data_IF_657698562632
#
_entry.id   IF_657698562632
#
_cell.length_a   1.000
_cell.length_b   1.000
_cell.length_c   1.000
_cell.angle_alpha   90.00
_cell.angle_beta   90.00
_cell.angle_gamma   90.00
#
_symmetry.space_group_name_H-M   'P 1'
#
loop_
_entity.id
_entity.type
_entity.pdbx_description
1 polymer ?
#
# COMPACT_ATOMS: atom_id res chain seq x y z
N UNK A 1 13.20 -5.98 16.87
CA UNK A 1 12.36 -5.18 17.58
C UNK A 1 12.47 -5.02 19.26
N UNK A 2 12.95 -4.59 20.56
CA UNK A 2 12.83 -4.85 21.72
C UNK A 2 12.28 -5.72 21.89
N UNK A 3 12.13 -6.82 22.97
CA UNK A 3 11.41 -8.26 23.43
C UNK A 3 10.52 -7.95 24.41
N UNK A 4 10.44 -6.85 24.80
CA UNK A 4 9.87 -5.98 25.46
C UNK A 4 8.63 -5.02 25.55
N UNK A 5 8.11 -5.02 23.82
CA UNK A 5 7.00 -4.41 23.33
C UNK A 5 5.58 -4.84 24.08
N UNK A 6 5.27 -4.19 24.43
CA UNK A 6 3.58 -4.37 25.59
C UNK A 6 2.89 -3.35 24.64
N UNK A 7 2.05 -3.72 23.74
CA UNK A 7 0.72 -2.62 22.89
C UNK A 7 -0.76 -3.14 22.97
N UNK A 8 -1.90 -2.72 23.35
CA UNK A 8 -2.92 -3.16 23.10
C UNK A 8 -3.49 -3.86 21.83
N UNK A 9 -3.06 -3.10 20.75
CA UNK A 9 -3.28 -3.41 19.24
C UNK A 9 -2.15 -3.20 18.56
N UNK A 10 -2.07 -3.88 17.14
CA UNK A 10 -1.15 -4.50 16.36
C UNK A 10 -1.78 -4.24 15.01
N UNK A 11 -1.61 -2.93 14.09
CA UNK A 11 -2.24 -2.37 12.84
C UNK A 11 -1.38 -3.04 12.15
N UNK A 12 -1.41 -4.03 10.98
CA UNK A 12 -0.38 -4.74 9.83
C UNK A 12 -0.96 -3.73 8.09
N UNK A 13 -0.10 -3.14 7.94
CA UNK A 13 -0.31 -1.89 6.64
C UNK A 13 -1.25 -0.90 7.43
N UNK A 14 -0.42 0.06 7.17
CA UNK A 14 -0.74 1.68 7.10
C UNK A 14 -1.35 2.29 5.69
N UNK A 15 -2.00 1.53 5.13
CA UNK A 15 -2.95 1.78 3.89
C UNK A 15 -4.31 2.79 4.39
N UNK A 16 -4.81 3.04 3.37
CA UNK A 16 -6.45 3.80 3.56
C UNK A 16 -6.99 3.42 4.93
N UNK A 17 -6.70 2.38 4.80
CA UNK A 17 -7.89 1.54 5.97
C UNK A 17 -7.37 1.70 7.37
N UNK A 18 -6.08 0.66 7.29
CA UNK A 18 -5.00 0.65 8.56
C UNK A 18 -5.17 1.84 9.43
N UNK A 19 -4.39 3.04 8.39
CA UNK A 19 -4.20 4.84 9.05
C UNK A 19 -5.54 5.05 9.46
N UNK A 20 -6.77 5.00 9.49
CA UNK A 20 -7.99 5.44 10.21
C UNK A 20 -8.35 4.86 11.42
N UNK A 21 -7.90 3.38 10.67
CA UNK A 21 -8.02 2.46 12.09
C UNK A 21 -7.12 2.90 13.10
N UNK A 22 -5.86 2.87 13.24
CA UNK A 22 -5.00 2.74 14.20
C UNK A 22 -4.99 4.48 14.52
N UNK A 23 -5.45 5.43 14.07
CA UNK A 23 -5.26 6.98 14.35
C UNK A 23 -6.99 6.74 15.07
N UNK A 24 -7.86 5.71 15.01
CA UNK A 24 -9.22 6.08 15.85
C UNK A 24 -8.92 5.13 17.09
N UNK A 25 -8.35 3.98 17.32
CA UNK A 25 -7.67 3.47 18.46
C UNK A 25 -6.85 4.36 19.11
N UNK A 26 -6.22 4.98 18.42
CA UNK A 26 -5.10 6.09 19.03
C UNK A 26 -5.81 7.06 19.91
N UNK A 27 -6.90 7.32 19.29
CA UNK A 27 -7.52 8.80 20.01
C UNK A 27 -8.10 8.62 21.75
N UNK A 28 -8.06 6.94 22.07
CA UNK A 28 -7.93 6.68 23.16
C UNK A 28 -6.66 6.79 24.03
N UNK A 29 -6.43 7.79 25.58
CA UNK A 29 -4.62 7.72 25.81
C UNK A 29 -4.48 6.85 26.26
N UNK A 30 -5.38 6.06 27.08
CA UNK A 30 -4.94 4.39 27.53
C UNK A 30 -4.32 3.60 26.51
N UNK A 31 -4.89 3.13 25.20
CA UNK A 31 -4.57 2.56 24.40
C UNK A 31 -3.08 2.36 23.97
N UNK A 32 -1.95 1.70 23.66
CA UNK A 32 -0.93 1.55 22.84
C UNK A 32 -0.75 0.87 21.86
N UNK A 33 -0.92 1.46 20.47
CA UNK A 33 -0.83 1.00 19.13
C UNK A 33 0.44 1.34 18.45
N UNK A 34 0.14 -0.13 18.08
CA UNK A 34 1.58 -0.69 16.98
C UNK A 34 1.18 -0.67 15.65
N UNK A 35 1.66 -0.30 14.78
CA UNK A 35 1.30 0.29 12.98
C UNK A 35 2.82 -0.70 12.42
N UNK A 36 2.46 -1.84 11.77
CA UNK A 36 3.50 -2.46 10.98
C UNK A 36 2.96 -2.01 9.45
N UNK A 37 4.38 -1.17 8.93
CA UNK A 37 4.01 -1.04 7.15
C UNK A 37 5.42 -1.35 6.55
N UNK A 38 5.27 -1.98 5.60
CA UNK A 38 6.24 -2.94 4.96
C UNK A 38 6.54 -1.35 4.07
N UNK A 39 6.06 -0.64 3.88
CA UNK A 39 6.34 0.57 3.00
C UNK A 39 7.67 1.92 3.64
N UNK A 40 8.07 2.61 3.37
CA UNK A 40 9.39 3.37 3.58
C UNK A 40 7.86 4.75 3.81
N UNK A 41 8.57 5.59 4.73
CA UNK A 41 8.16 7.24 4.00
C UNK A 41 8.01 7.79 2.59
N UNK A 42 6.90 7.96 2.60
CA UNK A 42 6.54 8.49 1.12
C UNK A 42 7.36 9.55 0.31
N UNK A 43 7.68 9.20 -0.93
CA UNK A 43 8.59 10.83 -1.47
C UNK A 43 7.95 11.96 -1.35
N UNK A 44 8.81 12.96 -1.56
CA UNK A 44 8.40 14.48 -1.57
C UNK A 44 7.33 14.85 -2.57
N UNK A 45 7.53 14.31 -3.61
CA UNK A 45 6.66 14.27 -5.05
C UNK A 45 5.47 13.56 -4.59
N UNK A 46 5.41 12.51 -4.10
CA UNK A 46 3.44 12.32 -3.84
C UNK A 46 2.82 13.17 -2.85
N UNK A 47 3.79 14.14 -2.33
CA UNK A 47 2.72 15.44 -1.63
C UNK A 47 2.16 15.91 -2.77
N UNK A 48 2.74 16.34 -4.09
CA UNK A 48 1.75 17.24 -5.34
C UNK A 48 1.37 16.72 -5.95
N UNK A 49 0.35 16.90 -6.04
CA UNK A 49 -0.92 15.95 -6.89
C UNK A 49 -0.37 15.89 -8.08
N UNK A 50 -0.28 17.10 -8.95
CA UNK A 50 0.96 16.79 -9.96
C UNK A 50 1.47 15.73 -10.59
N UNK A 51 2.40 15.83 -9.84
CA UNK A 51 3.78 15.17 -9.64
C UNK A 51 3.44 13.37 -9.08
N UNK A 52 1.78 12.93 -8.55
CA UNK A 52 2.30 12.10 -8.04
C UNK A 52 2.41 10.72 -9.21
N UNK A 53 2.25 10.68 -10.88
CA UNK A 53 2.24 10.08 -11.91
C UNK A 53 4.09 9.46 -11.33
N UNK A 54 4.94 10.34 -11.14
CA UNK A 54 6.13 9.94 -10.24
C UNK A 54 6.32 9.30 -9.65
N UNK A 55 5.56 8.49 -8.95
CA UNK A 55 5.11 6.67 -8.18
C UNK A 55 5.36 5.64 -8.67
N UNK A 56 5.01 5.97 -10.37
CA UNK A 56 4.76 4.70 -11.28
C UNK A 56 5.90 4.73 -12.36
N UNK A 57 6.75 5.07 -11.86
CA UNK A 57 7.61 5.01 -13.15
C UNK A 57 8.32 4.02 -12.94
N UNK A 58 8.79 3.40 -13.64
CA UNK A 58 9.66 1.97 -13.95
C UNK A 58 10.65 1.89 -13.16
N UNK A 59 11.27 0.99 -12.20
CA UNK A 59 12.12 0.75 -11.12
C UNK A 59 11.95 1.73 -9.53
N UNK A 60 10.44 2.14 -9.63
CA UNK A 60 10.16 2.51 -8.18
C UNK A 60 9.72 1.52 -7.45
N UNK A 61 10.76 1.82 -6.02
CA UNK A 61 10.54 1.05 -4.89
C UNK A 61 9.14 1.22 -3.88
N UNK A 62 8.31 2.28 -4.37
CA UNK A 62 7.20 2.98 -4.05
C UNK A 62 6.05 1.69 -4.12
N UNK A 63 5.69 1.28 -5.09
CA UNK A 63 5.08 0.29 -6.02
C UNK A 63 5.13 -1.09 -5.46
N UNK A 64 4.72 -1.93 -5.07
CA UNK A 64 4.36 -3.68 -4.92
C UNK A 64 3.55 -4.12 -6.13
N UNK A 65 4.89 -4.66 -7.07
CA UNK A 65 4.33 -5.23 -8.37
C UNK A 65 4.47 -6.70 -8.23
N UNK A 66 3.23 -7.47 -8.21
CA UNK A 66 2.63 -8.16 -7.74
C UNK A 66 2.15 -9.54 -9.21
N UNK A 67 3.04 -10.25 -9.99
CA UNK A 67 2.45 -10.79 -10.73
C UNK A 67 1.40 -11.55 -10.75
N UNK A 68 0.09 -11.01 -11.32
CA UNK A 68 -1.22 -12.10 -11.32
C UNK A 68 -0.69 -13.38 -12.46
N UNK A 69 -1.82 -14.46 -11.90
CA UNK A 69 -2.09 -15.16 -12.88
C UNK A 69 -2.17 -14.73 -14.16
N UNK A 70 -1.86 -15.94 -15.18
CA UNK A 70 -2.47 -15.30 -16.87
C UNK A 70 -4.19 -15.68 -16.63
N UNK A 71 -4.90 -14.47 -17.16
CA UNK A 71 -6.65 -14.70 -16.60
C UNK A 71 -6.65 -15.24 -18.91
N UNK A 72 -8.04 -14.87 -18.56
CA UNK A 72 -8.79 -15.66 -19.62
C UNK A 72 -9.95 -14.35 -20.32
N UNK A 73 -9.75 -13.26 -19.83
CA UNK A 73 -10.33 -12.83 -20.51
C UNK A 73 -9.93 -10.95 -20.82
N UNK A 74 -8.24 -10.79 -20.79
CA UNK A 74 -7.74 -9.52 -20.95
C UNK A 74 -7.15 -9.49 -22.09
N UNK A 75 -6.63 -10.75 -22.80
CA UNK A 75 -5.90 -10.91 -24.02
C UNK A 75 -7.20 -11.53 -25.08
N UNK A 76 -8.27 -11.69 -24.90
CA UNK A 76 -9.55 -11.71 -26.12
C UNK A 76 -9.38 -10.11 -26.71
N UNK A 77 -9.82 -9.10 -26.48
CA UNK A 77 -9.37 -7.92 -26.95
C UNK A 77 -8.39 -7.60 -28.11
N UNK A 78 -6.65 -7.97 -27.96
CA UNK A 78 -5.73 -8.76 -29.29
C UNK A 78 -6.36 -9.64 -29.57
N UNK A 79 -6.76 -11.10 -29.15
CA UNK A 79 -6.64 -12.35 -30.11
C UNK A 79 -8.06 -12.11 -30.92
N UNK A 80 -9.15 -11.12 -30.46
CA UNK A 80 -10.11 -10.92 -31.60
C UNK A 80 -9.88 -9.93 -32.82
N UNK A 81 -9.06 -9.12 -32.72
CA UNK A 81 -8.24 -8.18 -33.71
C UNK A 81 -7.45 -9.24 -35.12
N UNK A 82 -6.18 -10.21 -34.28
CA UNK A 82 -5.75 -11.46 -35.38
C UNK A 82 -6.24 -12.00 -35.99
N UNK A 83 -7.76 -12.29 -35.82
CA UNK A 83 -8.88 -12.74 -36.48
C UNK A 83 -9.86 -12.49 -37.63
N UNK A 84 -9.66 -11.28 -37.78
CA UNK A 84 -10.05 -10.37 -38.77
C UNK A 84 -9.24 -10.11 -40.07
#
# INVERSE_FOLDING_TARGET
MPDDINVDFIVVGSGSAGSVVAGRLAEISEWDVLVLEAGGQPPAFAKVPFLHFGSDFTNSSYVNYYKKRPQKYSEQFAKNIVRT
#
